data_IF_018469746534
#
_entry.id   IF_018469746534
#
_cell.length_a   1.000
_cell.length_b   1.000
_cell.length_c   1.000
_cell.angle_alpha   90.00
_cell.angle_beta   90.00
_cell.angle_gamma   90.00
#
_symmetry.space_group_name_H-M   'P 1'
#
loop_
_entity.id
_entity.type
_entity.pdbx_description
1 polymer ?
#
# COMPACT_ATOMS: atom_id res chain seq x y z
N UNK A 1 14.21 62.14 -31.27
CA UNK A 1 14.78 60.72 -31.59
C UNK A 1 13.43 60.09 -31.40
N UNK A 2 13.47 58.94 -31.88
CA UNK A 2 12.34 57.69 -31.33
C UNK A 2 12.62 57.08 -30.85
N UNK A 3 12.87 56.70 -29.78
CA UNK A 3 12.90 55.03 -29.40
C UNK A 3 11.88 53.82 -29.18
N UNK A 4 11.99 52.89 -30.47
CA UNK A 4 10.94 51.84 -30.56
C UNK A 4 11.00 50.53 -29.64
N UNK A 5 10.11 50.86 -29.06
CA UNK A 5 9.87 49.36 -27.82
C UNK A 5 9.65 48.13 -29.09
N UNK A 6 9.88 47.17 -28.83
CA UNK A 6 9.96 45.83 -29.37
C UNK A 6 9.16 44.97 -28.89
N UNK A 7 8.02 44.78 -28.52
CA UNK A 7 7.23 44.05 -27.51
C UNK A 7 7.00 42.34 -28.16
N UNK A 8 7.84 41.68 -27.77
CA UNK A 8 8.00 39.92 -28.26
C UNK A 8 7.03 39.72 -27.67
N UNK A 9 5.92 38.91 -28.07
CA UNK A 9 4.77 38.28 -27.94
C UNK A 9 5.06 36.88 -27.51
N UNK A 10 5.73 35.52 -26.51
CA UNK A 10 6.05 34.62 -25.98
C UNK A 10 4.83 34.00 -26.18
N UNK A 11 4.58 33.58 -27.56
CA UNK A 11 3.28 32.50 -27.85
C UNK A 11 4.20 31.13 -26.96
N UNK A 12 3.43 31.13 -25.71
CA UNK A 12 3.93 29.74 -25.42
C UNK A 12 3.14 28.18 -26.11
N UNK A 13 4.37 28.17 -26.79
CA UNK A 13 3.83 26.11 -27.48
C UNK A 13 3.69 25.79 -26.79
N UNK A 14 2.40 25.72 -26.82
CA UNK A 14 2.06 23.42 -25.94
C UNK A 14 2.25 22.93 -26.86
N UNK A 15 3.26 22.14 -26.11
CA UNK A 15 4.21 21.08 -26.57
C UNK A 15 2.65 19.76 -26.69
N UNK A 16 3.35 18.93 -28.21
CA UNK A 16 1.85 18.39 -28.51
C UNK A 16 1.91 16.97 -27.87
N UNK A 17 1.62 16.06 -27.40
CA UNK A 17 1.16 15.12 -26.93
C UNK A 17 1.66 14.28 -28.00
N UNK A 18 2.46 13.96 -28.16
CA UNK A 18 3.15 12.84 -28.66
C UNK A 18 2.94 12.59 -30.19
N UNK A 19 2.34 13.94 -31.07
CA UNK A 19 2.77 14.47 -32.36
C UNK A 19 3.99 14.30 -33.12
N UNK A 20 4.24 13.70 -34.21
CA UNK A 20 5.23 14.04 -34.97
C UNK A 20 5.55 15.32 -35.26
N UNK A 21 7.07 15.96 -35.62
CA UNK A 21 7.37 17.26 -36.16
C UNK A 21 6.56 17.41 -37.35
N UNK A 22 5.79 18.30 -38.19
CA UNK A 22 4.64 18.78 -38.78
C UNK A 22 3.33 18.19 -39.19
N UNK A 23 2.87 17.75 -38.07
CA UNK A 23 1.54 17.12 -38.20
C UNK A 23 0.40 18.12 -37.52
N UNK A 24 -0.87 18.76 -37.96
CA UNK A 24 -1.11 19.94 -37.53
C UNK A 24 -1.77 19.03 -36.65
N UNK A 25 -2.27 19.78 -35.01
CA UNK A 25 -2.59 19.01 -34.25
C UNK A 25 -3.97 20.19 -33.54
N UNK A 26 -5.02 19.98 -33.01
CA UNK A 26 -5.80 20.39 -31.82
C UNK A 26 -5.76 19.61 -30.58
N UNK A 27 -5.61 20.63 -29.34
CA UNK A 27 -5.64 19.94 -28.12
C UNK A 27 -4.68 19.53 -28.06
N UNK A 28 -3.46 19.34 -28.91
CA UNK A 28 -2.40 18.50 -28.62
C UNK A 28 -2.54 17.15 -28.88
N UNK A 29 -3.80 16.82 -30.43
CA UNK A 29 -4.26 15.53 -30.82
C UNK A 29 -4.44 15.78 -32.58
N UNK A 30 -3.41 15.16 -33.04
CA UNK A 30 -3.78 15.36 -34.72
C UNK A 30 -5.05 15.00 -35.09
N UNK A 31 -5.64 16.07 -35.67
CA UNK A 31 -7.03 16.26 -35.96
C UNK A 31 -7.45 15.66 -37.70
N UNK A 32 -6.44 15.55 -38.48
CA UNK A 32 -6.88 15.78 -39.86
C UNK A 32 -7.31 13.99 -40.47
N UNK A 33 -7.71 14.34 -41.83
CA UNK A 33 -8.54 13.15 -41.67
C UNK A 33 -6.78 11.86 -42.70
N UNK A 34 -6.14 12.40 -43.06
CA UNK A 34 -5.02 11.99 -43.66
C UNK A 34 -4.06 11.61 -42.81
N UNK A 35 -4.27 11.59 -41.37
CA UNK A 35 -3.27 11.59 -39.64
C UNK A 35 -3.40 10.44 -39.44
N UNK A 36 -2.73 9.19 -39.63
CA UNK A 36 -2.76 7.55 -38.95
C UNK A 36 -2.86 7.78 -37.63
N UNK A 37 -3.54 6.38 -36.89
CA UNK A 37 -3.14 6.52 -35.62
C UNK A 37 -1.80 6.66 -34.80
N UNK A 38 -1.91 7.26 -33.80
CA UNK A 38 -0.62 7.61 -33.13
C UNK A 38 -0.74 6.76 -31.63
N UNK A 39 0.48 6.21 -31.74
CA UNK A 39 0.55 5.33 -30.04
C UNK A 39 0.71 6.83 -29.02
N UNK A 40 -0.51 6.91 -28.56
CA UNK A 40 -0.49 7.63 -27.22
C UNK A 40 0.35 8.18 -26.50
N UNK A 41 1.84 6.78 -26.38
CA UNK A 41 2.30 6.56 -25.44
C UNK A 41 1.70 5.99 -23.70
N UNK A 42 2.22 6.21 -23.05
CA UNK A 42 1.64 6.14 -21.40
C UNK A 42 1.24 4.39 -21.19
N UNK A 43 1.89 3.44 -22.02
CA UNK A 43 1.81 1.71 -21.94
C UNK A 43 2.42 1.76 -20.31
N UNK A 44 1.78 0.89 -19.63
CA UNK A 44 2.70 0.47 -18.42
C UNK A 44 3.46 -0.68 -19.28
N UNK A 45 4.48 -0.36 -18.78
CA UNK A 45 5.95 -0.87 -18.81
C UNK A 45 5.86 -2.53 -17.39
N UNK A 46 5.37 -3.59 -18.50
CA UNK A 46 5.42 -4.53 -17.83
C UNK A 46 7.24 -5.27 -16.95
N UNK A 47 6.48 -5.72 -15.81
CA UNK A 47 7.97 -6.53 -15.30
C UNK A 47 8.49 -7.45 -16.25
N UNK A 48 10.36 -7.52 -16.67
CA UNK A 48 10.52 -8.95 -16.86
C UNK A 48 10.78 -9.82 -15.93
N UNK A 49 10.06 -11.33 -16.63
CA UNK A 49 9.84 -12.51 -15.67
C UNK A 49 11.25 -13.09 -15.74
N UNK A 50 11.23 -13.53 -14.88
CA UNK A 50 12.65 -13.95 -14.03
C UNK A 50 12.25 -15.59 -14.31
N UNK A 51 13.52 -16.47 -14.52
CA UNK A 51 13.68 -17.60 -14.55
C UNK A 51 13.50 -18.42 -13.54
N UNK A 52 13.97 -18.34 -13.03
CA UNK A 52 14.09 -18.10 -11.31
C UNK A 52 13.06 -18.11 -10.85
N UNK A 53 11.95 -18.62 -9.50
CA UNK A 53 11.51 -18.37 -8.24
C UNK A 53 11.27 -17.47 -7.58
N UNK A 54 11.01 -16.33 -7.55
CA UNK A 54 11.08 -15.43 -6.18
C UNK A 54 10.23 -15.05 -4.95
N UNK A 55 10.42 -14.55 -3.57
CA UNK A 55 9.69 -14.84 -2.77
C UNK A 55 9.18 -13.10 -2.79
N UNK A 56 8.28 -12.81 -2.81
CA UNK A 56 7.32 -11.65 -2.28
C UNK A 56 7.24 -11.71 -1.09
N UNK A 57 7.51 -11.12 -0.41
CA UNK A 57 7.08 -10.85 1.11
C UNK A 57 6.57 -9.29 1.12
N UNK A 58 5.66 -9.00 1.73
CA UNK A 58 4.62 -7.79 1.98
C UNK A 58 4.50 -7.54 3.37
N UNK A 59 3.82 -6.29 3.78
CA UNK A 59 3.41 -5.69 5.16
C UNK A 59 2.33 -4.82 4.92
N UNK A 60 1.52 -4.91 5.28
CA UNK A 60 0.38 -3.61 5.39
C UNK A 60 -0.22 -3.64 6.89
N UNK A 61 -0.71 -2.72 6.69
CA UNK A 61 -1.60 -2.65 8.33
C UNK A 61 -3.12 -3.07 8.24
N UNK A 62 -3.59 -3.97 8.46
CA UNK A 62 -5.04 -3.98 8.47
C UNK A 62 -5.98 -3.31 8.15
N UNK A 63 -5.96 -1.68 8.97
CA UNK A 63 -6.82 -0.73 8.81
C UNK A 63 -5.80 0.08 8.10
N UNK A 64 -6.52 0.76 7.68
CA UNK A 64 -5.71 2.71 7.02
C UNK A 64 -5.36 3.17 7.96
N UNK A 65 -6.30 3.49 9.36
CA UNK A 65 -5.87 4.32 10.86
C UNK A 65 -6.23 3.41 11.43
N UNK A 66 -5.65 4.01 12.89
CA UNK A 66 -6.14 3.25 14.31
C UNK A 66 -5.97 5.01 15.15
N UNK A 67 -6.11 4.87 16.30
CA UNK A 67 -6.96 5.93 17.10
C UNK A 67 -6.45 5.37 18.69
N UNK A 68 -5.89 6.56 19.35
CA UNK A 68 -5.14 6.09 20.56
C UNK A 68 -6.08 5.38 21.40
N UNK A 69 -7.59 5.52 20.98
CA UNK A 69 -7.99 4.45 22.14
C UNK A 69 -8.41 2.67 21.73
N UNK A 70 -7.45 2.66 20.22
CA UNK A 70 -7.47 1.09 20.02
C UNK A 70 -6.25 0.68 20.81
N UNK A 71 -6.95 -0.27 21.42
CA UNK A 71 -5.63 -1.62 22.15
C UNK A 71 -4.70 -2.31 21.27
N UNK A 72 -5.25 -2.63 20.22
CA UNK A 72 -4.30 -3.73 19.80
C UNK A 72 -4.73 -3.11 17.94
N UNK A 73 -3.81 -3.86 17.07
CA UNK A 73 -4.25 -4.03 15.65
C UNK A 73 -3.60 -5.22 14.72
N UNK A 74 -3.86 -4.81 14.11
CA UNK A 74 -3.26 -6.55 13.10
C UNK A 74 -2.71 -6.07 11.93
N UNK A 75 -1.10 -6.70 11.71
CA UNK A 75 -0.66 -6.63 9.96
C UNK A 75 -1.34 -7.51 8.85
N UNK A 76 -1.37 -7.37 7.93
CA UNK A 76 -1.33 -8.32 7.19
C UNK A 76 -0.04 -8.73 6.06
N UNK A 77 0.25 -10.05 6.35
CA UNK A 77 2.13 -9.96 5.80
C UNK A 77 1.60 -11.07 4.70
N UNK A 78 1.91 -11.18 3.61
CA UNK A 78 2.16 -12.20 2.17
C UNK A 78 3.22 -12.39 2.50
N UNK A 79 3.73 -13.76 1.55
CA UNK A 79 4.85 -14.72 1.59
C UNK A 79 4.58 -15.26 0.12
N UNK A 80 4.53 -14.39 -1.08
CA UNK A 80 4.02 -15.59 -2.12
C UNK A 80 5.33 -15.52 -3.17
N UNK A 81 4.88 -16.60 -3.93
CA UNK A 81 5.91 -17.40 -5.19
C UNK A 81 5.12 -15.98 -6.14
N UNK A 82 6.75 -15.51 -6.56
CA UNK A 82 6.45 -14.82 -7.73
C UNK A 82 7.64 -14.99 -8.85
N UNK A 83 7.52 -15.04 -10.11
CA UNK A 83 8.53 -14.90 -11.21
C UNK A 83 8.65 -13.16 -11.86
N UNK A 84 8.19 -12.25 -10.84
CA UNK A 84 8.10 -10.56 -10.92
C UNK A 84 8.90 -10.09 -10.27
N UNK A 85 8.69 -9.92 -8.66
CA UNK A 85 8.55 -8.82 -8.12
C UNK A 85 8.89 -10.03 -6.56
N UNK A 86 10.01 -9.60 -5.82
CA UNK A 86 10.41 -10.40 -4.62
C UNK A 86 11.93 -10.38 -4.83
N UNK A 87 12.53 -11.20 -3.36
CA UNK A 87 14.36 -11.64 -3.43
C UNK A 87 14.31 -13.04 -4.24
N UNK A 88 15.48 -13.40 -4.58
CA UNK A 88 15.71 -14.89 -4.78
C UNK A 88 15.02 -16.06 -3.83
N UNK A 89 14.27 -16.56 -4.20
CA UNK A 89 13.71 -17.87 -3.44
C UNK A 89 14.46 -19.12 -3.71
N UNK A 90 15.07 -20.32 -3.00
CA UNK A 90 15.49 -21.31 -3.25
C UNK A 90 14.89 -22.18 -1.66
N UNK A 91 14.11 -23.54 -2.77
CA UNK A 91 13.10 -24.36 -1.44
C UNK A 91 14.31 -25.44 -1.06
N UNK A 92 15.35 -24.71 -0.03
CA UNK A 92 16.07 -25.38 0.76
C UNK A 92 16.61 -24.46 1.87
N UNK A 93 16.38 -25.06 2.73
CA UNK A 93 17.11 -25.04 4.52
C UNK A 93 17.70 -25.88 5.20
N UNK A 94 18.93 -25.37 5.66
CA UNK A 94 20.00 -26.45 6.39
C UNK A 94 19.58 -26.25 7.47
N UNK A 95 19.18 -27.85 7.97
CA UNK A 95 19.21 -27.52 9.86
C UNK A 95 20.75 -27.44 10.57
N UNK A 96 21.21 -27.54 10.09
CA UNK A 96 22.86 -27.02 10.38
C UNK A 96 23.79 -25.70 9.15
N UNK A 97 24.23 -24.87 9.10
CA UNK A 97 25.41 -24.13 8.48
C UNK A 97 26.82 -25.25 8.02
N UNK A 98 26.11 -25.27 6.42
CA UNK A 98 27.29 -25.88 5.75
C UNK A 98 26.83 -27.32 6.08
N UNK A 99 26.01 -28.02 6.23
CA UNK A 99 25.71 -29.64 6.59
C UNK A 99 25.07 -29.72 4.79
N UNK A 100 25.04 -31.00 4.56
CA UNK A 100 24.49 -31.47 3.00
C UNK A 100 23.18 -31.83 3.53
N UNK A 101 22.86 -32.21 4.71
CA UNK A 101 21.29 -32.47 4.64
C UNK A 101 20.30 -31.12 4.73
N UNK A 102 19.70 -30.94 3.39
CA UNK A 102 18.38 -29.88 3.41
C UNK A 102 17.06 -30.51 3.50
N UNK A 103 16.54 -29.21 4.28
CA UNK A 103 14.68 -29.86 4.52
C UNK A 103 14.16 -28.17 3.29
N UNK A 104 13.15 -28.79 2.59
CA UNK A 104 12.15 -28.04 2.12
C UNK A 104 12.15 -26.61 2.49
N UNK A 105 11.82 -25.15 2.31
CA UNK A 105 12.10 -23.86 2.55
C UNK A 105 10.54 -23.91 2.35
N UNK A 106 9.69 -24.04 3.74
CA UNK A 106 8.06 -24.07 3.68
C UNK A 106 7.61 -22.98 4.54
N UNK A 107 8.21 -22.41 5.54
CA UNK A 107 7.93 -21.49 6.40
C UNK A 107 9.02 -20.26 6.81
N UNK A 108 8.49 -18.64 7.27
CA UNK A 108 8.95 -17.88 7.63
C UNK A 108 9.11 -17.61 8.82
N UNK A 109 10.61 -17.51 9.49
CA UNK A 109 10.26 -16.81 10.77
C UNK A 109 10.22 -15.20 10.89
N UNK A 110 9.32 -14.94 11.06
CA UNK A 110 9.12 -13.36 10.99
C UNK A 110 9.23 -12.33 12.55
N UNK A 111 10.31 -11.14 12.06
CA UNK A 111 10.02 -10.08 13.21
C UNK A 111 10.11 -8.79 12.94
N UNK A 112 9.07 -8.40 13.56
CA UNK A 112 8.83 -6.89 12.94
C UNK A 112 8.82 -5.72 14.03
N UNK A 113 9.28 -4.98 13.33
CA UNK A 113 10.36 -3.61 13.89
C UNK A 113 9.23 -2.36 13.97
N UNK A 114 9.50 -1.57 14.70
CA UNK A 114 9.03 0.08 14.99
C UNK A 114 10.74 0.46 14.66
N UNK A 115 10.79 1.38 13.10
CA UNK A 115 11.92 1.92 13.02
C UNK A 115 12.23 2.75 13.99
N UNK A 116 11.72 3.71 13.98
CA UNK A 116 12.36 5.15 14.81
C UNK A 116 12.98 4.64 15.97
N UNK A 117 12.14 3.46 16.94
CA UNK A 117 12.64 3.20 18.30
C UNK A 117 13.22 1.61 18.12
N UNK A 118 13.46 1.18 17.19
CA UNK A 118 14.53 0.09 16.91
C UNK A 118 13.96 -1.28 17.95
N UNK A 119 13.11 -1.11 18.14
CA UNK A 119 12.03 -2.14 19.22
C UNK A 119 11.68 -3.32 18.34
N UNK A 120 11.40 -4.22 18.78
CA UNK A 120 10.76 -5.76 18.34
C UNK A 120 9.23 -5.64 18.65
N UNK A 121 7.89 -5.52 17.99
CA UNK A 121 7.18 -5.17 18.09
C UNK A 121 5.75 -6.74 18.25
N UNK A 122 6.96 -7.69 17.36
CA UNK A 122 5.96 -8.98 17.49
C UNK A 122 6.88 -10.08 16.35
N UNK A 123 7.17 -11.46 16.90
CA UNK A 123 7.77 -12.55 16.20
C UNK A 123 6.24 -13.14 15.86
N UNK A 124 6.22 -13.79 14.23
CA UNK A 124 5.04 -14.88 13.76
C UNK A 124 5.97 -15.70 13.53
N UNK A 125 5.43 -17.05 12.84
CA UNK A 125 5.46 -17.66 11.55
C UNK A 125 4.39 -17.72 10.53
N UNK A 126 5.27 -17.62 9.15
CA UNK A 126 4.32 -17.88 7.89
C UNK A 126 4.46 -18.35 7.16
N UNK A 127 3.69 -19.56 6.44
CA UNK A 127 3.75 -20.72 5.34
C UNK A 127 4.39 -19.64 3.98
N UNK A 128 5.57 -20.10 3.57
CA UNK A 128 5.63 -19.68 2.29
C UNK A 128 4.93 -20.10 1.16
N UNK A 129 4.66 -19.06 0.14
CA UNK A 129 3.72 -19.67 -0.68
C UNK A 129 1.79 -19.22 -0.21
N UNK A 130 2.02 -18.61 1.13
CA UNK A 130 0.91 -18.10 1.68
C UNK A 130 0.45 -16.70 1.11
N UNK A 131 -1.13 -16.18 1.27
CA UNK A 131 -1.20 -14.59 1.24
C UNK A 131 -2.32 -14.28 2.91
N UNK A 132 -2.41 -13.13 3.03
CA UNK A 132 -3.25 -12.74 3.69
C UNK A 132 -3.18 -12.83 5.55
N UNK A 133 -1.64 -13.46 5.74
CA UNK A 133 -1.80 -13.81 7.08
C UNK A 133 -1.82 -12.73 7.99
N UNK A 134 -2.27 -12.95 9.37
CA UNK A 134 -2.41 -11.70 9.98
C UNK A 134 -1.93 -12.45 11.17
N UNK A 135 -1.26 -11.01 11.61
CA UNK A 135 -0.41 -11.01 12.95
C UNK A 135 -0.64 -9.45 13.44
N UNK A 136 -1.11 -10.00 14.76
CA UNK A 136 -1.79 -8.54 15.93
C UNK A 136 -0.30 -8.50 16.58
N UNK A 137 -0.63 -7.33 17.18
CA UNK A 137 -0.01 -6.32 17.48
C UNK A 137 -0.38 -5.35 18.63
N UNK A 138 0.23 -5.01 19.48
CA UNK A 138 -0.05 -3.97 20.67
C UNK A 138 0.29 -2.21 20.34
N UNK A 139 -0.28 -1.53 20.75
CA UNK A 139 0.25 -0.33 20.54
C UNK A 139 0.82 0.32 21.31
N UNK A 140 1.59 -0.48 22.40
CA UNK A 140 2.91 0.41 23.11
C UNK A 140 3.49 0.55 22.57
N UNK A 141 4.30 -0.07 21.53
CA UNK A 141 5.04 1.20 20.82
C UNK A 141 4.74 1.79 19.75
N UNK A 142 3.67 2.64 19.98
CA UNK A 142 3.37 3.49 18.89
C UNK A 142 2.32 4.66 19.83
N UNK A 143 2.71 5.32 20.38
CA UNK A 143 1.81 6.90 21.11
C UNK A 143 1.36 7.52 19.39
N UNK A 144 0.34 8.08 20.28
CA UNK A 144 -0.38 8.96 19.19
C UNK A 144 -0.02 10.11 18.29
N UNK A 145 0.06 10.30 17.48
CA UNK A 145 0.54 11.23 16.65
C UNK A 145 0.04 11.76 15.65
N UNK A 146 0.17 12.52 14.71
CA UNK A 146 0.09 13.06 13.70
C UNK A 146 0.73 12.23 12.07
N UNK A 147 2.16 12.03 12.06
CA UNK A 147 3.16 11.82 11.35
C UNK A 147 3.06 10.29 11.61
N UNK A 148 2.89 9.59 10.82
CA UNK A 148 3.03 7.77 10.57
C UNK A 148 4.44 7.28 11.37
N UNK A 149 4.55 6.27 11.75
CA UNK A 149 5.60 5.74 11.80
C UNK A 149 5.41 4.62 10.96
N UNK A 150 7.01 4.56 10.77
CA UNK A 150 7.70 3.72 9.89
C UNK A 150 7.99 2.26 10.94
N UNK A 151 7.45 0.91 10.29
CA UNK A 151 7.59 -0.80 10.35
C UNK A 151 8.48 -0.95 9.60
N UNK A 152 9.24 -2.00 9.57
CA UNK A 152 9.64 -3.11 8.96
C UNK A 152 9.42 -4.63 9.59
N UNK A 153 9.52 -5.38 8.46
CA UNK A 153 9.72 -6.39 8.79
C UNK A 153 10.86 -7.54 8.04
N UNK A 154 11.47 -8.01 9.06
CA UNK A 154 12.40 -9.15 8.79
C UNK A 154 11.85 -10.52 8.44
N UNK A 155 11.55 -11.21 7.31
CA UNK A 155 11.62 -12.04 6.84
C UNK A 155 12.64 -13.29 6.94
N UNK A 156 12.64 -14.47 7.56
CA UNK A 156 14.04 -15.26 7.42
C UNK A 156 13.79 -16.77 7.14
N UNK A 157 14.41 -17.59 6.34
CA UNK A 157 14.06 -19.03 6.59
C UNK A 157 14.58 -19.52 8.14
N UNK A 158 14.42 -20.97 8.68
CA UNK A 158 14.71 -21.12 9.66
C UNK A 158 16.15 -21.40 9.97
N UNK A 159 16.87 -21.30 9.11
CA UNK A 159 18.33 -21.64 9.30
C UNK A 159 18.83 -19.46 9.04
N UNK A 160 17.74 -19.14 9.04
CA UNK A 160 18.22 -17.62 8.30
C UNK A 160 19.51 -17.61 7.37
N UNK A 161 19.66 -18.48 6.36
CA UNK A 161 20.19 -18.04 5.06
C UNK A 161 19.92 -17.64 4.12
N UNK A 162 18.36 -17.09 4.02
CA UNK A 162 17.38 -16.83 3.19
C UNK A 162 16.65 -15.30 3.75
N UNK A 163 17.14 -14.06 3.90
CA UNK A 163 16.32 -13.21 4.37
C UNK A 163 15.66 -12.09 3.17
N UNK A 164 14.73 -11.46 4.07
CA UNK A 164 13.54 -10.84 3.12
C UNK A 164 13.09 -9.79 3.91
N UNK A 165 12.97 -8.56 3.35
CA UNK A 165 12.58 -6.77 4.25
C UNK A 165 11.36 -6.71 3.69
N UNK A 166 10.45 -5.81 3.77
CA UNK A 166 9.34 -4.82 3.42
C UNK A 166 9.40 -3.56 4.45
N UNK A 167 9.00 -2.88 4.25
CA UNK A 167 8.70 -1.73 4.78
C UNK A 167 7.18 -1.53 4.67
N UNK A 168 6.47 -0.59 5.45
CA UNK A 168 5.18 -0.23 5.58
C UNK A 168 5.19 1.02 6.28
N UNK A 169 4.02 1.88 6.62
CA UNK A 169 3.62 2.97 7.49
C UNK A 169 2.35 2.83 8.19
N UNK A 170 2.27 2.61 9.37
CA UNK A 170 1.12 2.48 10.19
C UNK A 170 0.65 4.27 11.45
N UNK A 171 -0.17 4.29 11.02
CA UNK A 171 -0.79 6.31 11.44
C UNK A 171 -1.74 5.65 12.49
N UNK A 172 -1.56 5.90 13.92
CA UNK A 172 -2.20 6.11 15.17
C UNK A 172 -2.39 7.56 15.77
N UNK A 173 -3.46 7.72 15.28
CA UNK A 173 -3.70 9.31 15.83
C UNK A 173 -4.09 9.62 17.14
N UNK A 174 -4.23 10.76 17.41
CA UNK A 174 -4.80 11.24 18.63
C UNK A 174 -6.56 10.80 18.89
N UNK A 175 -7.31 10.46 19.84
CA UNK A 175 -8.68 10.05 20.03
C UNK A 175 -9.13 11.60 19.74
N UNK A 176 -10.50 11.74 18.99
CA UNK A 176 -11.11 12.58 18.99
C UNK A 176 -12.46 12.90 19.69
N UNK A 177 -12.38 14.41 20.42
CA UNK A 177 -13.71 14.45 21.65
C UNK A 177 -15.18 15.05 20.58
N UNK A 178 -14.69 15.49 19.33
CA UNK A 178 -15.71 15.31 18.51
C UNK A 178 -15.42 14.97 17.10
N UNK A 179 -16.70 14.74 16.28
CA UNK A 179 -16.54 14.64 14.95
C UNK A 179 -16.34 13.18 15.16
N UNK A 180 -16.61 12.79 13.93
CA UNK A 180 -15.93 11.09 13.30
C UNK A 180 -14.86 10.39 12.84
N UNK A 181 -14.19 9.05 12.59
CA UNK A 181 -13.25 8.46 12.47
C UNK A 181 -13.52 7.74 11.09
N UNK A 182 -12.50 7.50 10.12
CA UNK A 182 -13.31 6.39 9.30
C UNK A 182 -11.94 5.90 8.72
N UNK A 183 -11.96 4.07 9.24
CA UNK A 183 -10.91 3.87 8.59
C UNK A 183 -11.41 2.48 7.26
N UNK A 184 -10.80 2.24 6.49
CA UNK A 184 -11.06 1.11 5.40
C UNK A 184 -9.95 -0.04 5.94
N UNK A 185 -10.50 -1.22 5.84
CA UNK A 185 -9.83 -2.47 5.81
C UNK A 185 -9.36 -2.89 4.72
N UNK A 186 -7.99 -3.00 4.62
CA UNK A 186 -7.03 -3.11 3.48
C UNK A 186 -7.27 -4.91 3.23
N UNK A 187 -7.65 -5.72 3.91
CA UNK A 187 -8.23 -7.33 3.50
C UNK A 187 -9.59 -7.33 2.70
N UNK A 188 -10.33 -6.74 3.12
CA UNK A 188 -11.94 -7.13 2.31
C UNK A 188 -12.21 -5.85 1.48
N UNK A 189 -11.84 -4.61 2.34
CA UNK A 189 -12.32 -3.32 1.43
C UNK A 189 -13.49 -2.82 2.30
N UNK A 190 -13.57 -2.89 3.33
CA UNK A 190 -14.46 -2.37 3.98
C UNK A 190 -14.58 -1.22 4.55
N UNK A 191 -15.53 -0.55 5.23
CA UNK A 191 -15.36 0.56 5.89
C UNK A 191 -15.38 0.83 7.54
N UNK A 192 -14.67 1.06 8.25
CA UNK A 192 -15.32 1.21 9.63
C UNK A 192 -15.68 2.41 10.11
N UNK A 193 -16.76 2.98 11.10
CA UNK A 193 -16.74 4.58 11.21
C UNK A 193 -16.68 4.33 13.02
N UNK A 194 -15.44 5.18 13.61
CA UNK A 194 -15.92 5.82 15.10
C UNK A 194 -16.78 7.37 14.88
N UNK A 195 -17.47 7.48 15.98
CA UNK A 195 -18.37 9.04 16.16
C UNK A 195 -18.44 9.20 17.71
N UNK A 196 -17.88 10.30 18.32
CA UNK A 196 -17.81 10.49 19.21
C UNK A 196 -18.84 11.21 19.88
N UNK A 197 -19.77 11.48 18.76
CA UNK A 197 -21.23 12.27 19.23
C UNK A 197 -22.36 11.34 19.91
N UNK A 198 -22.13 9.59 19.79
CA UNK A 198 -22.75 8.83 19.88
C UNK A 198 -23.03 8.39 21.19
N UNK A 199 -21.78 8.57 22.06
CA UNK A 199 -21.22 7.53 22.75
C UNK A 199 -20.39 6.56 22.94
N UNK A 200 -20.47 6.33 21.36
CA UNK A 200 -19.98 5.05 20.89
C UNK A 200 -18.43 5.19 20.64
N UNK A 201 -17.90 4.25 21.56
CA UNK A 201 -16.71 4.01 21.44
C UNK A 201 -15.67 2.93 20.41
N UNK A 202 -16.37 2.42 20.14
CA UNK A 202 -15.79 1.03 19.05
C UNK A 202 -16.14 1.72 17.56
N UNK A 203 -15.31 0.58 16.81
CA UNK A 203 -15.73 0.54 15.28
C UNK A 203 -16.79 -0.19 14.94
N UNK A 204 -17.57 0.30 14.12
CA UNK A 204 -18.43 -0.58 13.16
C UNK A 204 -18.64 -0.23 11.84
N UNK A 205 -18.88 -1.48 11.12
CA UNK A 205 -18.78 -1.37 9.75
C UNK A 205 -19.74 -0.79 8.78
N UNK A 206 -19.28 0.43 8.30
CA UNK A 206 -20.90 0.70 7.40
C UNK A 206 -20.91 0.04 6.36
N UNK A 207 -22.09 -0.14 5.66
CA UNK A 207 -22.15 -0.50 3.87
C UNK A 207 -22.34 1.00 3.41
N UNK A 208 -21.91 1.48 2.11
CA UNK A 208 -21.99 2.91 1.79
C UNK A 208 -23.36 2.19 0.69
N UNK A 209 -24.70 2.32 0.88
CA UNK A 209 -25.61 2.29 0.50
C UNK A 209 -25.77 3.68 -0.05
N UNK A 210 -25.08 3.80 -1.26
CA UNK A 210 -25.63 5.32 -2.32
C UNK A 210 -26.58 4.98 -2.58
N UNK A 211 -27.90 6.34 -2.48
CA UNK A 211 -28.39 6.88 -3.01
C UNK A 211 -27.82 8.35 -3.53
N UNK A 212 -27.65 8.88 -4.75
CA UNK A 212 -27.02 10.27 -4.79
C UNK A 212 -27.93 11.02 -4.21
N UNK A 213 -27.95 11.26 -3.16
CA UNK A 213 -28.84 11.98 -2.26
C UNK A 213 -27.81 13.24 -1.90
N UNK A 214 -28.51 14.76 -1.37
CA UNK A 214 -27.37 15.73 -0.86
C UNK A 214 -26.96 15.29 0.32
N UNK A 215 -26.10 15.84 0.81
CA UNK A 215 -25.52 15.79 2.13
C UNK A 215 -25.65 15.78 3.36
N UNK A 216 -27.38 15.92 3.19
CA UNK A 216 -28.86 15.97 4.57
C UNK A 216 -29.03 14.37 5.07
N UNK A 217 -28.64 13.74 4.56
CA UNK A 217 -29.12 12.05 4.80
C UNK A 217 -28.55 11.26 4.71
N UNK A 218 -27.58 10.75 5.86
CA UNK A 218 -27.33 9.39 5.61
C UNK A 218 -27.94 8.33 6.95
N UNK A 219 -28.81 7.41 6.38
CA UNK A 219 -29.47 6.59 6.98
C UNK A 219 -28.39 5.25 7.68
N UNK A 220 -27.84 4.94 9.15
CA UNK A 220 -27.57 4.06 9.08
C UNK A 220 -28.81 2.57 8.97
N UNK A 221 -28.51 1.64 7.90
CA UNK A 221 -30.06 0.71 7.78
C UNK A 221 -29.49 -0.40 8.72
N UNK A 222 -30.05 -0.97 10.47
CA UNK A 222 -29.75 -2.08 10.95
C UNK A 222 -29.79 -3.39 9.75
N UNK A 223 -28.90 -3.86 9.03
CA UNK A 223 -28.56 -4.68 8.23
C UNK A 223 -28.41 -5.91 9.09
N UNK A 224 -28.63 -6.09 9.82
CA UNK A 224 -28.77 -7.83 11.04
C UNK A 224 -30.47 -7.57 11.06
N UNK A 225 -30.97 -8.09 10.95
CA UNK A 225 -32.17 -9.41 11.18
C UNK A 225 -32.52 -10.86 11.15
#
# INVERSE_FOLDING_TARGET
MHVLFLLIAVLSQTLAFNAPSGVSTWCGKPYMSTNHSLNPGGQFQFPVLQSEPLLYVTIQPRYSIFLESDKNGTFIVDASISHFFGGSYKNVTYNIPGSNISSPFTTLNIEIYNEELGALIVTNKVSVNSTANLIGFSFSSFPARLEPYSVSILATSPDRQQSYTAITKIYVLPSREYGSAVKIDNLFGGLYVQNAKNNWNDWYGIFPNGYYADGSYVTPNNLFG
#
